data_IF_125087484594
#
_entry.id   IF_125087484594
#
_cell.length_a   1.000
_cell.length_b   1.000
_cell.length_c   1.000
_cell.angle_alpha   90.00
_cell.angle_beta   90.00
_cell.angle_gamma   90.00
#
_symmetry.space_group_name_H-M   'P 1'
#
loop_
_entity.id
_entity.type
_entity.pdbx_description
1 polymer ?
#
# COMPACT_ATOMS: atom_id res chain seq x y z
N UNK A 1 0.93 -15.87 -4.59
CA UNK A 1 1.52 -14.72 -4.61
C UNK A 1 1.03 -13.67 -5.18
N UNK A 2 0.00 -12.66 -3.74
CA UNK A 2 -0.60 -11.79 -4.28
C UNK A 2 0.32 -10.34 -4.55
N UNK A 3 -0.32 -8.91 -5.05
CA UNK A 3 0.40 -8.09 -5.30
C UNK A 3 -0.28 -7.19 -4.06
N UNK A 4 0.41 -6.25 -3.32
CA UNK A 4 0.47 -5.35 -2.06
C UNK A 4 0.43 -4.06 -2.27
N UNK A 5 -0.28 -3.11 -2.45
CA UNK A 5 -0.08 -1.97 -2.49
C UNK A 5 -0.65 -1.40 -1.29
N UNK A 6 0.80 -0.70 -0.34
CA UNK A 6 1.13 -0.57 1.15
C UNK A 6 1.01 1.02 1.43
N UNK A 7 0.13 1.75 1.89
CA UNK A 7 0.20 3.19 2.29
C UNK A 7 1.28 3.16 3.29
N UNK A 8 1.97 4.24 3.25
CA UNK A 8 2.53 4.49 3.86
C UNK A 8 2.35 4.65 5.93
N UNK A 9 1.00 4.91 6.10
CA UNK A 9 0.26 4.39 6.97
C UNK A 9 0.91 3.70 7.82
N UNK A 10 0.93 2.30 6.88
CA UNK A 10 1.06 0.86 7.70
C UNK A 10 1.92 0.84 8.35
N UNK A 11 3.15 1.50 7.49
CA UNK A 11 4.22 2.01 8.25
C UNK A 11 4.54 2.35 9.85
N UNK A 12 4.00 3.74 9.69
CA UNK A 12 3.73 4.50 10.83
C UNK A 12 3.19 3.71 12.00
N UNK A 13 2.17 2.89 11.04
CA UNK A 13 1.52 1.60 12.71
C UNK A 13 2.66 0.92 13.45
N UNK A 14 3.43 0.73 12.51
CA UNK A 14 4.88 -0.20 13.27
C UNK A 14 5.43 0.24 14.20
N UNK A 15 5.83 1.82 14.02
CA UNK A 15 6.37 2.36 14.78
C UNK A 15 5.73 3.20 16.25
N UNK A 16 4.47 2.88 15.97
CA UNK A 16 3.63 2.86 16.91
C UNK A 16 3.34 1.93 17.84
N UNK A 17 3.76 0.62 17.33
CA UNK A 17 3.58 -0.58 17.72
C UNK A 17 2.29 -1.50 17.74
N UNK A 18 1.61 -1.48 16.84
CA UNK A 18 0.59 -1.61 16.17
C UNK A 18 1.24 -3.69 16.39
N UNK A 19 0.99 -4.49 16.28
CA UNK A 19 1.64 -6.10 15.88
C UNK A 19 1.07 -6.55 14.96
N UNK A 20 0.00 -6.20 14.53
CA UNK A 20 -1.22 -6.86 13.14
C UNK A 20 -0.33 -6.07 12.13
N UNK A 21 0.35 -4.56 12.41
CA UNK A 21 0.97 -3.84 10.75
C UNK A 21 2.48 -4.46 10.75
N UNK A 22 2.97 -4.61 11.72
CA UNK A 22 3.96 -5.62 11.62
C UNK A 22 4.07 -6.93 11.05
N UNK A 23 2.68 -7.92 11.80
CA UNK A 23 2.35 -9.00 11.21
C UNK A 23 2.57 -9.21 9.90
N UNK A 24 1.63 -8.17 9.31
CA UNK A 24 1.13 -8.04 8.03
C UNK A 24 2.50 -7.98 7.19
N UNK A 25 2.95 -6.64 7.40
CA UNK A 25 4.53 -6.30 7.03
C UNK A 25 5.37 -7.70 6.54
N UNK A 26 5.85 -8.63 7.62
CA UNK A 26 6.55 -9.94 7.65
C UNK A 26 5.52 -10.95 6.88
N UNK A 27 4.75 -11.06 6.54
CA UNK A 27 3.89 -11.67 5.70
C UNK A 27 3.90 -11.72 4.12
N UNK A 28 3.72 -10.41 4.46
CA UNK A 28 3.79 -9.73 2.47
C UNK A 28 5.57 -10.26 2.05
N UNK A 29 6.62 -10.13 3.21
CA UNK A 29 8.06 -10.50 2.67
C UNK A 29 8.37 -11.41 2.48
N UNK A 30 7.58 -12.65 3.10
CA UNK A 30 7.70 -14.08 3.10
C UNK A 30 6.98 -14.60 1.66
N UNK A 31 5.33 -14.29 1.23
CA UNK A 31 4.86 -14.62 0.51
C UNK A 31 4.50 -14.00 -0.37
N UNK A 32 4.72 -12.82 -0.42
CA UNK A 32 3.97 -11.58 -1.80
C UNK A 32 5.08 -10.92 -1.92
N UNK A 33 4.02 -9.86 -2.67
CA UNK A 33 5.20 -8.88 -3.23
C UNK A 33 4.80 -7.52 -3.19
N UNK A 34 5.33 -6.22 -3.31
CA UNK A 34 5.05 -4.73 -2.66
C UNK A 34 4.91 -4.30 -4.11
N UNK A 35 3.73 -3.32 -4.23
CA UNK A 35 3.76 -2.57 -5.68
C UNK A 35 4.21 -1.30 -5.17
N UNK A 36 5.40 -0.81 -6.30
CA UNK A 36 5.82 0.47 -6.10
C UNK A 36 5.46 1.17 -7.73
N UNK A 37 5.31 2.19 -7.72
CA UNK A 37 5.83 3.11 -8.61
C UNK A 37 6.58 3.35 -9.54
N UNK A 38 6.59 3.44 -10.54
CA UNK A 38 7.77 3.89 -11.56
C UNK A 38 8.40 5.18 -11.29
N UNK A 39 7.58 5.78 -11.03
CA UNK A 39 7.97 7.44 -10.34
C UNK A 39 8.80 7.44 -9.34
N UNK A 40 8.71 6.92 -8.63
CA UNK A 40 9.77 6.20 -7.46
C UNK A 40 9.52 7.36 -6.35
N UNK A 41 8.10 8.00 -6.36
CA UNK A 41 6.95 8.92 -5.20
C UNK A 41 7.01 7.29 -4.01
N UNK A 42 6.32 6.53 -4.09
CA UNK A 42 5.90 5.51 -3.21
C UNK A 42 7.40 5.25 -2.47
N UNK A 43 8.38 4.59 -3.06
CA UNK A 43 9.69 4.29 -2.35
C UNK A 43 10.08 5.54 -1.47
N UNK A 44 10.10 6.90 -1.83
CA UNK A 44 10.44 7.82 -1.13
C UNK A 44 9.59 8.44 -0.25
N UNK A 45 8.34 8.07 0.26
CA UNK A 45 7.41 8.20 0.98
C UNK A 45 7.99 6.77 2.15
N UNK A 46 8.60 5.60 1.24
CA UNK A 46 9.18 4.62 2.75
C UNK A 46 10.03 5.70 3.15
N UNK A 47 11.11 5.83 2.75
CA UNK A 47 12.46 6.18 2.78
C UNK A 47 12.36 7.62 3.85
N UNK A 48 11.32 8.17 3.75
CA UNK A 48 11.06 9.28 4.65
C UNK A 48 10.58 9.07 6.11
N UNK A 49 9.87 7.61 5.91
CA UNK A 49 9.05 7.03 7.01
C UNK A 49 10.04 6.68 7.82
N UNK A 50 10.75 5.51 7.48
CA UNK A 50 12.41 5.25 7.58
C UNK A 50 12.96 6.36 8.34
N UNK A 51 13.26 7.17 7.72
CA UNK A 51 14.01 8.15 8.25
C UNK A 51 13.95 8.87 9.39
N UNK A 52 12.56 9.19 9.62
CA UNK A 52 11.57 9.68 10.48
C UNK A 52 11.68 9.17 11.68
N UNK A 53 11.26 7.61 11.46
CA UNK A 53 11.10 7.03 12.83
C UNK A 53 12.41 6.09 13.15
N UNK A 54 13.13 6.00 12.60
CA UNK A 54 14.33 5.11 12.83
C UNK A 54 14.30 3.65 13.27
N UNK A 55 13.25 3.40 12.94
CA UNK A 55 12.48 2.01 13.49
C UNK A 55 13.65 0.69 12.45
N UNK A 56 14.02 0.14 13.43
CA UNK A 56 14.80 -0.69 12.93
C UNK A 56 14.29 -2.07 12.13
N UNK A 57 12.65 -2.72 12.59
CA UNK A 57 12.22 -3.45 11.67
C UNK A 57 11.83 -3.13 10.78
N UNK A 58 11.31 -1.99 9.94
CA UNK A 58 11.13 -1.12 9.34
C UNK A 58 12.13 -1.25 8.25
N UNK A 59 13.62 -0.69 9.10
CA UNK A 59 14.62 -0.59 8.22
C UNK A 59 15.10 -1.73 7.50
N UNK A 60 14.84 -3.08 8.36
CA UNK A 60 15.28 -4.48 7.98
C UNK A 60 14.03 -4.56 7.17
N UNK A 61 12.60 -5.05 7.31
CA UNK A 61 11.98 -4.69 6.35
C UNK A 61 12.47 -4.44 4.68
N UNK A 62 12.62 -3.60 4.95
CA UNK A 62 12.82 -2.82 3.84
C UNK A 62 13.91 -2.90 3.19
N UNK A 63 14.95 -3.21 3.39
CA UNK A 63 16.82 -3.73 3.03
C UNK A 63 16.14 -5.07 2.79
N UNK A 64 15.35 -6.11 3.41
CA UNK A 64 14.98 -7.63 2.78
C UNK A 64 14.03 -7.79 1.70
N UNK A 65 13.15 -6.34 1.53
CA UNK A 65 12.21 -6.29 0.59
C UNK A 65 13.18 -6.17 -0.81
N UNK A 66 14.11 -5.47 -1.06
CA UNK A 66 15.02 -5.13 -2.01
C UNK A 66 15.59 -6.56 -2.54
N UNK A 67 16.56 -6.71 -1.55
CA UNK A 67 17.32 -7.85 -1.06
C UNK A 67 16.88 -9.26 -2.27
N UNK A 68 15.41 -9.61 -1.63
CA UNK A 68 14.30 -10.34 -1.88
C UNK A 68 13.36 -10.45 -3.52
N UNK A 69 13.65 -9.05 -4.12
CA UNK A 69 13.20 -8.68 -5.43
C UNK A 69 11.91 -8.65 -5.27
N UNK A 70 11.17 -8.40 -4.26
CA UNK A 70 9.91 -8.93 -3.62
C UNK A 70 8.87 -7.40 -4.05
N UNK A 71 9.61 -6.91 -5.10
CA UNK A 71 8.55 -5.94 -5.58
C UNK A 71 7.97 -5.31 -6.98
N UNK A 72 7.46 -4.95 -7.07
CA UNK A 72 6.74 -4.99 -8.94
C UNK A 72 6.29 -3.10 -8.94
N UNK A 73 6.43 -2.97 -10.38
CA UNK A 73 6.57 -1.78 -10.24
C UNK A 73 5.40 -1.33 -11.73
N UNK A 74 4.85 -0.51 -10.92
CA UNK A 74 3.88 0.54 -11.88
C UNK A 74 3.43 1.54 -12.04
N UNK A 75 2.62 2.32 -13.19
CA UNK A 75 3.19 3.76 -13.35
C UNK A 75 1.96 4.52 -12.01
N UNK A 76 2.75 5.45 -11.49
CA UNK A 76 2.06 6.38 -10.53
C UNK A 76 1.18 7.20 -11.11
N UNK A 77 0.39 7.12 -11.81
CA UNK A 77 -0.19 8.00 -12.68
C UNK A 77 -1.32 7.40 -13.38
N UNK A 78 -2.86 8.40 -12.46
CA UNK A 78 -3.88 7.70 -12.71
C UNK A 78 -4.10 8.38 -14.53
N UNK A 79 -5.47 8.32 -14.99
CA UNK A 79 -6.40 8.49 -15.75
C UNK A 79 -7.07 10.11 -15.32
N UNK A 80 -6.94 10.91 -16.18
CA UNK A 80 -6.84 12.43 -15.88
C UNK A 80 -8.08 12.35 -15.13
N UNK A 81 -9.59 11.21 -15.54
CA UNK A 81 -10.97 11.66 -15.35
C UNK A 81 -10.99 11.06 -13.33
N UNK A 82 -10.04 10.23 -13.78
CA UNK A 82 -10.29 9.34 -12.07
C UNK A 82 -9.52 10.71 -10.96
N UNK A 83 -8.35 11.24 -11.45
CA UNK A 83 -7.81 11.84 -10.50
C UNK A 83 -8.45 13.04 -10.56
N UNK A 84 -8.90 13.39 -11.09
CA UNK A 84 -9.95 15.02 -10.99
C UNK A 84 -11.06 14.54 -10.03
N UNK A 85 -11.85 12.88 -10.68
CA UNK A 85 -13.10 12.72 -9.77
C UNK A 85 -12.36 12.45 -8.02
N UNK A 86 -11.04 12.28 -7.75
CA UNK A 86 -10.60 11.77 -6.09
C UNK A 86 -10.36 13.23 -5.44
N UNK A 87 -9.83 14.01 -6.30
CA UNK A 87 -9.45 15.75 -5.98
C UNK A 87 -10.48 15.99 -5.47
N UNK A 88 -11.66 16.29 -6.40
CA UNK A 88 -12.88 16.74 -5.50
C UNK A 88 -13.65 16.03 -4.48
N UNK A 89 -13.26 14.98 -4.34
CA UNK A 89 -13.58 14.19 -2.96
C UNK A 89 -12.48 14.67 -1.98
N UNK A 90 -12.14 15.70 -2.20
CA UNK A 90 -10.59 16.04 -1.21
C UNK A 90 -9.73 15.12 -0.64
N UNK A 91 -9.44 13.83 -1.52
CA UNK A 91 -8.04 13.04 -1.56
C UNK A 91 -7.47 14.05 -1.66
N UNK A 92 -5.92 13.23 -0.57
CA UNK A 92 -5.16 14.12 -0.52
C UNK A 92 -4.21 13.81 -2.04
N UNK A 93 -3.63 14.96 -2.78
CA UNK A 93 -3.16 14.74 -3.76
C UNK A 93 -1.33 13.86 -3.98
N UNK A 94 -1.22 13.29 -2.83
CA UNK A 94 -0.25 12.82 -2.50
C UNK A 94 -0.23 11.13 -2.07
N UNK A 95 -1.33 10.90 -1.70
CA UNK A 95 -1.84 9.33 -2.00
C UNK A 95 -2.42 8.94 -3.58
N UNK A 96 -2.37 10.14 -4.56
CA UNK A 96 -2.97 9.48 -5.76
C UNK A 96 -1.67 8.27 -6.21
N UNK A 97 0.03 8.49 -6.47
CA UNK A 97 0.49 7.14 -6.87
C UNK A 97 0.18 5.84 -6.32
N UNK A 98 -0.44 6.01 -4.83
CA UNK A 98 -0.96 4.64 -4.44
C UNK A 98 -1.89 4.17 -5.07
N UNK A 99 -3.03 4.91 -5.37
CA UNK A 99 -4.25 4.30 -6.09
C UNK A 99 -4.20 3.89 -7.55
N UNK A 100 -3.09 4.88 -8.08
CA UNK A 100 -2.59 4.28 -9.23
C UNK A 100 -1.86 3.34 -9.47
N UNK A 101 -1.03 2.67 -8.65
CA UNK A 101 -0.33 1.31 -8.35
C UNK A 101 -1.58 0.48 -8.50
N UNK A 102 -2.07 0.39 -7.61
CA UNK A 102 -3.40 -0.19 -7.34
C UNK A 102 -4.09 -0.76 -8.08
N UNK A 103 -4.77 0.44 -8.56
CA UNK A 103 -5.65 -0.02 -10.18
C UNK A 103 -4.72 -0.77 -11.04
N UNK A 104 -3.50 -0.93 -11.46
CA UNK A 104 -2.50 -1.44 -12.19
C UNK A 104 -2.43 -2.78 -11.56
N UNK A 105 -2.03 -2.88 -10.74
CA UNK A 105 -1.70 -3.68 -9.97
C UNK A 105 -2.38 -5.43 -10.29
N UNK A 106 -2.35 -6.74 -10.16
CA UNK A 106 -2.41 -7.99 -10.80
C UNK A 106 -3.68 -8.06 -9.78
N UNK A 107 -3.84 -7.91 -8.58
CA UNK A 107 -4.63 -8.45 -7.22
C UNK A 107 -5.94 -6.78 -6.63
N UNK A 108 -5.32 -5.51 -7.09
CA UNK A 108 -5.75 -4.49 -6.80
C UNK A 108 -6.33 -4.27 -5.24
N UNK A 109 -5.10 -4.32 -4.62
CA UNK A 109 -5.31 -4.58 -3.16
C UNK A 109 -4.78 -3.22 -2.31
N UNK A 110 -5.41 -2.34 -1.80
CA UNK A 110 -4.79 -1.86 -0.75
C UNK A 110 -4.84 -1.29 0.17
N UNK A 111 -4.01 -1.54 1.47
CA UNK A 111 -3.91 -1.13 2.82
C UNK A 111 -3.73 0.08 2.72
N UNK A 112 -4.85 0.43 3.76
CA UNK A 112 -4.55 1.47 4.71
C UNK A 112 -6.31 1.84 5.51
N UNK A 113 -5.88 2.52 6.68
CA UNK A 113 -6.87 3.27 8.04
C UNK A 113 -7.39 5.02 7.77
N UNK A 114 -6.21 5.38 6.84
CA UNK A 114 -5.96 6.34 6.82
C UNK A 114 -7.35 7.73 6.41
N UNK A 115 -7.65 8.03 7.52
CA UNK A 115 -8.82 9.27 7.67
C UNK A 115 -8.91 9.92 5.71
N UNK A 116 -7.99 9.85 5.34
CA UNK A 116 -8.52 10.22 3.40
C UNK A 116 -9.14 9.19 2.58
N UNK A 117 -9.45 7.75 3.72
CA UNK A 117 -10.16 6.41 2.67
C UNK A 117 -11.34 7.11 3.32
N UNK A 118 -11.81 7.94 3.19
CA UNK A 118 -13.38 7.66 3.65
C UNK A 118 -14.81 6.41 2.78
N UNK A 119 -15.32 6.35 3.41
CA UNK A 119 -16.75 5.89 2.90
C UNK A 119 -16.47 6.01 1.40
N UNK A 120 -16.86 7.46 1.30
CA UNK A 120 -16.94 7.79 -0.03
C UNK A 120 -16.06 7.54 -1.08
N UNK A 121 -15.08 7.91 -0.91
CA UNK A 121 -13.64 7.52 -1.92
C UNK A 121 -13.21 5.66 -1.95
N UNK A 122 -14.01 5.58 -0.83
CA UNK A 122 -13.76 3.74 -1.14
C UNK A 122 -14.85 3.08 -1.61
N UNK A 123 -16.14 3.70 -1.62
CA UNK A 123 -16.66 3.71 -2.66
C UNK A 123 -16.59 3.59 -4.30
N UNK A 124 -15.53 4.97 -4.43
CA UNK A 124 -15.02 5.23 -5.58
C UNK A 124 -14.30 4.52 -6.61
N UNK A 125 -13.25 3.90 -5.66
CA UNK A 125 -12.18 3.21 -6.01
C UNK A 125 -13.20 1.79 -5.62
N UNK A 126 -13.71 1.02 -5.41
CA UNK A 126 -14.56 -0.16 -5.61
C UNK A 126 -14.74 -0.31 -6.70
N UNK A 127 -15.84 0.66 -7.19
CA UNK A 127 -16.74 0.66 -8.20
C UNK A 127 -16.58 1.22 -9.69
N UNK A 128 -15.23 1.88 -9.47
CA UNK A 128 -14.92 2.36 -10.70
C UNK A 128 -13.24 1.89 -11.16
N UNK A 129 -12.47 1.74 -10.03
CA UNK A 129 -11.42 0.85 -10.28
C UNK A 129 -10.88 -0.48 -10.11
N UNK A 130 -12.38 -1.01 -9.40
CA UNK A 130 -12.34 -2.52 -8.92
C UNK A 130 -11.06 -2.68 -7.65
N UNK A 131 -10.30 -1.50 -7.19
CA UNK A 131 -9.32 -0.86 -5.95
C UNK A 131 -9.89 -1.62 -4.70
N UNK A 132 -9.81 -2.40 -3.77
CA UNK A 132 -10.03 -3.11 -2.95
C UNK A 132 -9.03 -2.65 -1.62
N UNK A 133 -9.82 -1.70 -0.71
CA UNK A 133 -8.95 -0.81 0.31
C UNK A 133 -9.38 -1.61 1.87
N UNK A 134 -8.17 -2.68 2.20
CA UNK A 134 -8.23 -3.21 3.18
C UNK A 134 -7.97 -2.35 4.95
N UNK A 135 -8.50 -3.22 5.92
CA UNK A 135 -7.88 -2.68 7.24
C UNK A 135 -7.17 -3.43 7.51
N UNK A 136 -6.17 -3.13 8.54
CA UNK A 136 -5.14 -4.05 8.49
C UNK A 136 -5.41 -5.08 9.29
N UNK A 137 -6.66 -5.70 9.92
CA UNK A 137 -7.05 -7.17 10.37
C UNK A 137 -7.39 -8.01 8.68
N UNK A 138 -7.92 -7.14 8.02
CA UNK A 138 -8.81 -7.53 6.53
C UNK A 138 -7.06 -8.45 6.08
N UNK A 139 -6.15 -7.12 6.07
CA UNK A 139 -5.01 -7.27 5.28
C UNK A 139 -4.32 -9.09 5.93
N UNK A 140 -4.21 -8.52 6.96
CA UNK A 140 -3.07 -9.77 8.11
C UNK A 140 -4.11 -10.64 7.56
N UNK A 141 -5.14 -10.78 7.46
CA UNK A 141 -6.24 -12.41 7.74
C UNK A 141 -5.70 -12.98 6.25
N UNK A 142 -5.99 -12.23 5.07
CA UNK A 142 -5.62 -12.29 3.66
C UNK A 142 -4.21 -12.61 3.29
N UNK A 143 -2.97 -12.17 4.25
CA UNK A 143 -1.39 -12.54 3.93
C UNK A 143 -1.66 -13.30 4.14
N UNK A 144 -1.57 -13.79 4.93
CA UNK A 144 -1.36 -15.48 6.04
C UNK A 144 -2.10 -16.37 5.23
N UNK A 145 -3.16 -16.17 4.50
CA UNK A 145 -3.56 -17.64 4.27
C UNK A 145 -2.54 -17.29 2.75
N UNK A 146 -2.15 -18.88 2.73
CA UNK A 146 -1.07 -18.99 1.15
C UNK A 146 -1.70 -20.26 0.73
N UNK A 147 -3.18 -20.34 0.47
CA UNK A 147 -3.86 -21.64 -0.26
C UNK A 147 -4.21 -20.10 -1.43
N UNK A 148 -3.11 -20.02 -1.99
CA UNK A 148 -3.25 -19.09 -3.40
C UNK A 148 -3.87 -19.84 -4.68
N UNK A 149 -5.10 -19.58 -4.76
CA UNK A 149 -5.65 -20.69 -6.07
C UNK A 149 -4.65 -20.53 -7.44
#
# INVERSE_FOLDING_TARGET
>A
MREWTIDTWVLYKVDEGDFDALDFLLAVLRHHRVVFDCERHIEQEYQRCLKRTRNRYLEEWFKRLIARQARVFYSGRLPSRHERALLRMKFDRSDLPFVAVAFRSKDKLLVSEDSDYTQHVCGYLQQQLQVKVLSLSQALKLAEDTQDP
#
